data_IF_072329520137
#
_entry.id   IF_072329520137
#
_cell.length_a   1.000
_cell.length_b   1.000
_cell.length_c   1.000
_cell.angle_alpha   90.00
_cell.angle_beta   90.00
_cell.angle_gamma   90.00
#
_symmetry.space_group_name_H-M   'P 1'
#
loop_
_entity.id
_entity.type
_entity.pdbx_description
1 polymer ?
#
# COMPACT_ATOMS: atom_id res chain seq x y z
N UNK A 1 -15.19 4.75 -17.42
CA UNK A 1 -13.74 5.07 -17.23
C UNK A 1 -13.69 4.48 -15.54
N UNK A 2 -12.74 3.25 -15.48
CA UNK A 2 -12.11 2.26 -14.19
C UNK A 2 -11.85 4.05 -13.34
N UNK A 3 -12.15 4.52 -12.71
CA UNK A 3 -11.55 5.31 -11.27
C UNK A 3 -10.28 5.63 -10.97
N UNK A 4 -9.24 5.83 -11.13
CA UNK A 4 -7.92 5.58 -10.01
C UNK A 4 -8.52 5.24 -8.63
N UNK A 5 -9.30 5.53 -8.28
CA UNK A 5 -9.86 5.74 -7.11
C UNK A 5 -10.33 4.09 -6.04
N UNK A 6 -10.95 3.60 -7.51
CA UNK A 6 -11.45 2.20 -7.43
C UNK A 6 -10.10 0.73 -7.63
N UNK A 7 -8.82 1.24 -8.57
CA UNK A 7 -7.97 0.85 -8.12
C UNK A 7 -7.58 0.41 -6.84
N UNK A 8 -6.89 2.00 -6.72
CA UNK A 8 -6.36 1.73 -4.90
C UNK A 8 -7.07 1.26 -3.83
N UNK A 9 -8.46 1.11 -3.92
CA UNK A 9 -9.04 0.36 -3.02
C UNK A 9 -8.21 -0.96 -2.81
N UNK A 10 -8.74 -1.39 -4.18
CA UNK A 10 -8.28 -2.85 -4.47
C UNK A 10 -6.88 -3.17 -4.15
N UNK A 11 -5.90 -2.00 -4.10
CA UNK A 11 -4.54 -2.47 -3.87
C UNK A 11 -4.32 -2.56 -2.36
N UNK A 12 -4.93 -1.46 -1.44
CA UNK A 12 -5.01 -1.26 -0.31
C UNK A 12 -5.52 -2.99 0.20
N UNK A 13 -6.82 -3.19 -0.33
CA UNK A 13 -7.19 -4.51 0.20
C UNK A 13 -6.17 -5.85 0.25
N UNK A 14 -5.69 -5.92 -1.59
CA UNK A 14 -4.38 -6.80 -1.58
C UNK A 14 -2.98 -6.67 -0.40
N UNK A 15 -2.93 -5.41 -0.12
CA UNK A 15 -1.97 -5.35 1.10
C UNK A 15 -2.29 -5.65 2.40
N UNK A 16 -3.39 -5.00 2.45
CA UNK A 16 -3.82 -5.67 3.67
C UNK A 16 -4.17 -6.97 3.96
N UNK A 17 -4.41 -7.80 3.01
CA UNK A 17 -4.64 -9.23 3.07
C UNK A 17 -3.42 -10.10 2.92
N UNK A 18 -1.90 -9.18 2.88
CA UNK A 18 -0.68 -9.87 2.69
C UNK A 18 -0.05 -9.41 3.98
N UNK A 19 0.12 -8.50 4.75
CA UNK A 19 0.39 -8.07 6.02
C UNK A 19 0.30 -9.60 6.47
N UNK A 20 1.63 -9.69 7.18
CA UNK A 20 1.87 -10.65 8.57
C UNK A 20 1.30 -10.94 9.35
N UNK A 21 1.36 -9.28 9.90
CA UNK A 21 0.65 -7.82 10.98
C UNK A 21 -0.04 -7.63 10.95
N UNK A 22 -1.29 -7.53 11.12
CA UNK A 22 -2.58 -6.39 10.72
C UNK A 22 -2.55 -5.26 12.14
N UNK A 23 -0.93 -4.85 12.22
CA UNK A 23 -1.13 -3.70 13.42
C UNK A 23 -0.97 -2.39 12.84
N UNK A 24 -2.05 -1.36 13.84
CA UNK A 24 -2.34 -0.21 13.33
C UNK A 24 -1.21 0.49 12.77
N UNK A 25 0.67 0.00 13.41
CA UNK A 25 1.57 1.16 12.87
C UNK A 25 1.75 0.28 11.31
N UNK A 26 1.67 -0.99 11.16
CA UNK A 26 1.87 -1.51 9.45
C UNK A 26 0.68 -1.14 8.88
N UNK A 27 -0.22 -1.15 9.23
CA UNK A 27 -2.06 -0.24 8.54
C UNK A 27 -1.54 1.06 7.92
N UNK A 28 -1.19 2.15 9.00
CA UNK A 28 -0.31 3.45 9.02
C UNK A 28 0.43 3.76 8.01
N UNK A 29 1.84 2.25 7.80
CA UNK A 29 2.81 2.87 6.85
C UNK A 29 1.97 2.31 5.16
N UNK A 30 1.09 1.57 5.68
CA UNK A 30 0.45 0.64 4.08
C UNK A 30 -0.28 2.01 3.25
N UNK A 31 -1.10 2.87 4.17
CA UNK A 31 -2.38 3.43 4.00
C UNK A 31 -1.19 4.85 3.78
N UNK A 32 0.08 5.27 4.40
CA UNK A 32 0.87 6.43 3.82
C UNK A 32 1.27 5.74 2.62
N UNK A 33 1.79 4.89 2.30
CA UNK A 33 2.50 4.83 0.46
C UNK A 33 1.37 4.42 -0.41
N UNK A 34 -0.04 4.14 0.07
CA UNK A 34 -0.98 3.90 -0.96
C UNK A 34 -1.73 5.07 -1.29
N UNK A 35 -1.73 6.40 -0.05
CA UNK A 35 -2.60 7.52 -0.15
C UNK A 35 -2.03 8.60 0.07
N UNK A 36 -1.03 8.91 0.59
CA UNK A 36 -0.16 9.76 1.07
C UNK A 36 0.65 10.75 0.28
N UNK A 37 1.38 9.83 -1.00
CA UNK A 37 1.93 10.70 -2.29
C UNK A 37 2.15 11.27 -2.67
N UNK A 38 1.01 12.53 -2.09
CA UNK A 38 0.69 13.92 -1.93
C UNK A 38 1.67 15.13 -2.45
N UNK A 39 2.88 14.78 -2.14
CA UNK A 39 4.18 16.11 -1.80
C UNK A 39 5.23 15.35 -2.36
N UNK A 40 5.35 14.40 -2.70
CA UNK A 40 6.32 13.81 -4.07
C UNK A 40 5.70 12.96 -5.37
N UNK A 41 5.51 13.91 -6.33
CA UNK A 41 4.83 12.82 -7.69
C UNK A 41 5.75 11.92 -8.17
N UNK A 42 6.72 11.79 -7.47
CA UNK A 42 7.64 10.17 -7.85
C UNK A 42 7.67 9.10 -7.55
N UNK A 43 6.43 9.15 -6.77
CA UNK A 43 6.61 7.23 -6.06
C UNK A 43 4.89 6.68 -5.92
N UNK A 44 4.00 6.96 -6.40
CA UNK A 44 3.02 6.55 -6.66
C UNK A 44 2.83 5.03 -6.94
N UNK A 45 2.51 4.47 -5.65
CA UNK A 45 2.29 3.06 -6.23
C UNK A 45 0.84 2.67 -6.69
N UNK A 46 1.29 2.13 -8.09
CA UNK A 46 0.07 1.71 -8.81
C UNK A 46 -0.63 0.31 -9.19
N UNK A 47 0.36 -0.38 -8.56
CA UNK A 47 0.76 -1.53 -9.48
C UNK A 47 0.54 -2.62 -8.27
N UNK A 48 0.14 -3.81 -8.01
CA UNK A 48 -0.11 -5.02 -7.10
C UNK A 48 1.56 -5.46 -6.56
N UNK A 49 2.55 -5.49 -7.81
CA UNK A 49 3.61 -5.46 -7.33
C UNK A 49 4.71 -4.82 -6.39
N UNK A 50 3.95 -3.40 -6.74
CA UNK A 50 5.11 -2.45 -5.76
C UNK A 50 4.29 -2.30 -4.10
N UNK A 51 2.85 -2.76 -3.80
CA UNK A 51 2.30 -3.28 -2.73
C UNK A 51 2.70 -4.85 -2.50
N UNK A 52 3.59 -5.40 -3.12
CA UNK A 52 3.65 -6.86 -2.51
C UNK A 52 5.30 -6.44 -2.04
N UNK A 53 6.04 -5.67 -3.00
CA UNK A 53 7.11 -5.28 -2.50
C UNK A 53 6.95 -4.47 -0.76
N UNK A 54 5.86 -3.36 -0.90
CA UNK A 54 5.83 -2.52 0.26
C UNK A 54 5.49 -3.46 1.24
N UNK A 55 4.40 -4.46 1.19
CA UNK A 55 4.29 -5.31 1.82
C UNK A 55 5.55 -6.29 2.45
N UNK A 56 6.46 -6.61 1.87
CA UNK A 56 7.34 -7.46 1.82
C UNK A 56 8.45 -6.78 2.85
N UNK A 57 8.69 -5.62 2.31
CA UNK A 57 9.37 -4.18 3.38
C UNK A 57 8.83 -4.31 5.15
N UNK A 58 7.45 -4.47 5.10
CA UNK A 58 7.53 -4.02 6.56
C UNK A 58 6.87 -5.37 7.38
N UNK A 59 6.85 -6.96 6.52
CA UNK A 59 6.83 -7.78 7.00
C UNK A 59 8.31 -8.55 7.68
N UNK A 60 8.93 -7.30 6.69
CA UNK A 60 10.45 -7.95 7.22
C UNK A 60 11.36 -6.91 8.30
N UNK A 61 10.55 -6.17 8.64
CA UNK A 61 11.04 -4.96 9.78
C UNK A 61 9.98 -5.61 10.71
N UNK A 62 9.64 -6.66 11.01
CA UNK A 62 9.37 -6.87 12.43
C UNK A 62 9.71 -8.01 13.32
#
# INVERSE_FOLDING_TARGET
>A
MISRYQDREKLYQFGITRLGNTSQENIKILENHLFHLKMNEDYVINSYKEVEELVQFINSNE
#
